data_IF_491091030753
#
_entry.id   IF_491091030753
#
_cell.length_a   1.000
_cell.length_b   1.000
_cell.length_c   1.000
_cell.angle_alpha   90.00
_cell.angle_beta   90.00
_cell.angle_gamma   90.00
#
_symmetry.space_group_name_H-M   'P 1'
#
loop_
_entity.id
_entity.type
_entity.pdbx_description
1 polymer ?
#
# COMPACT_ATOMS: atom_id res chain seq x y z
N UNK A 1 -6.04 -0.68 -10.04
CA UNK A 1 -5.50 0.19 -9.26
C UNK A 1 -5.62 1.12 -8.74
N UNK A 2 -6.16 2.40 -9.21
CA UNK A 2 -6.49 4.05 -8.70
C UNK A 2 -8.56 3.25 -7.85
N UNK A 3 -9.35 2.57 -8.46
CA UNK A 3 -10.35 2.29 -8.09
C UNK A 3 -10.28 1.25 -6.45
N UNK A 4 -9.50 0.29 -6.69
CA UNK A 4 -9.07 -0.75 -5.58
C UNK A 4 -8.13 0.39 -4.32
N UNK A 5 -7.38 1.34 -4.50
CA UNK A 5 -6.64 2.56 -4.00
C UNK A 5 -7.67 3.10 -3.63
N UNK A 6 -8.68 3.65 -4.12
CA UNK A 6 -9.66 4.45 -3.36
C UNK A 6 -10.67 4.00 -2.77
N UNK A 7 -10.93 2.31 -2.57
CA UNK A 7 -11.66 1.52 -1.60
C UNK A 7 -11.10 1.46 -0.49
N UNK A 8 -9.63 0.90 -0.53
CA UNK A 8 -8.65 0.90 0.78
C UNK A 8 -8.65 2.12 1.56
N UNK A 9 -8.28 3.08 1.02
CA UNK A 9 -7.54 4.59 1.43
C UNK A 9 -8.60 5.31 1.90
N UNK A 10 -9.42 5.18 0.74
CA UNK A 10 -10.41 6.73 0.33
C UNK A 10 -10.25 8.08 0.12
N UNK A 11 -8.87 7.81 -0.77
CA UNK A 11 -8.06 8.63 -1.50
C UNK A 11 -7.78 8.30 -2.84
N UNK A 12 -7.34 8.97 -3.57
CA UNK A 12 -6.99 8.89 -5.16
C UNK A 12 -5.26 8.96 -4.81
N UNK A 13 -4.66 8.03 -5.67
CA UNK A 13 -3.40 7.79 -5.55
C UNK A 13 -2.53 9.05 -5.56
N UNK A 14 -1.41 9.30 -5.46
CA UNK A 14 -0.73 10.20 -5.24
C UNK A 14 0.41 9.64 -7.04
N UNK A 15 1.05 10.49 -7.80
CA UNK A 15 1.51 9.99 -9.08
C UNK A 15 2.60 9.37 -8.70
N UNK A 16 3.50 9.75 -7.32
CA UNK A 16 4.91 8.74 -6.99
C UNK A 16 4.18 7.64 -6.84
N UNK A 17 3.36 7.24 -5.88
CA UNK A 17 2.34 5.85 -5.82
C UNK A 17 1.59 5.05 -6.88
N UNK A 18 1.51 5.71 -8.20
CA UNK A 18 1.05 4.62 -9.45
C UNK A 18 2.07 5.12 -10.02
N UNK A 19 3.05 5.56 -10.11
CA UNK A 19 4.40 5.32 -10.48
C UNK A 19 5.03 3.69 -9.64
N UNK A 20 5.20 4.02 -8.06
CA UNK A 20 6.19 3.04 -7.88
C UNK A 20 4.95 1.47 -7.95
N UNK A 21 3.99 1.58 -8.59
CA UNK A 21 3.11 0.43 -8.30
C UNK A 21 2.99 -0.42 -9.83
N UNK A 22 3.19 0.57 -10.75
CA UNK A 22 3.32 0.31 -12.36
C UNK A 22 4.56 0.12 -12.87
N UNK A 23 5.54 0.88 -11.99
CA UNK A 23 6.85 0.01 -12.87
C UNK A 23 7.85 -0.81 -11.91
N UNK A 24 7.21 -1.11 -10.62
CA UNK A 24 7.78 -2.02 -9.79
C UNK A 24 6.63 -3.15 -9.21
N UNK A 25 5.90 -3.07 -8.55
CA UNK A 25 4.88 -4.14 -7.56
C UNK A 25 4.16 -4.85 -8.64
N UNK A 26 3.62 -4.19 -9.99
CA UNK A 26 2.75 -4.90 -10.64
C UNK A 26 3.31 -5.94 -11.42
N UNK A 27 4.60 -5.54 -11.53
CA UNK A 27 5.69 -6.69 -12.35
C UNK A 27 5.99 -7.75 -11.03
N UNK A 28 5.88 -7.71 -9.93
CA UNK A 28 6.72 -8.31 -9.21
C UNK A 28 8.37 -8.09 -8.74
N UNK A 29 8.45 -6.37 -8.78
CA UNK A 29 9.67 -5.95 -9.08
C UNK A 29 9.66 -5.26 -7.42
N UNK A 30 10.81 -5.23 -6.96
CA UNK A 30 10.93 -3.93 -5.27
C UNK A 30 12.10 -3.61 -5.73
N UNK A 31 11.73 -2.11 -5.64
CA UNK A 31 12.72 -1.25 -5.66
C UNK A 31 14.04 -1.11 -4.66
N UNK A 32 14.95 -0.93 -5.36
CA UNK A 32 15.92 -0.69 -4.31
C UNK A 32 15.86 0.52 -3.05
N UNK A 33 15.35 1.17 -3.37
CA UNK A 33 14.89 3.00 -2.73
C UNK A 33 13.70 3.43 -3.17
N UNK A 34 12.91 4.19 -2.45
CA UNK A 34 11.79 5.27 -2.99
C UNK A 34 12.39 6.48 -1.80
N UNK A 35 12.96 7.48 -2.84
CA UNK A 35 13.01 8.55 -2.46
C UNK A 35 11.94 9.76 -2.63
N UNK A 36 11.54 9.39 -1.64
CA UNK A 36 9.97 10.36 -1.43
C UNK A 36 9.82 11.41 -0.06
N UNK A 37 10.06 12.81 -0.14
CA UNK A 37 9.64 13.50 0.96
C UNK A 37 8.59 13.24 2.26
N UNK A 38 8.90 13.90 3.19
CA UNK A 38 8.20 13.51 4.55
C UNK A 38 6.70 13.93 3.99
N UNK A 39 5.40 14.05 4.91
CA UNK A 39 4.02 13.83 4.52
C UNK A 39 3.33 13.80 3.12
N UNK A 40 4.29 13.10 2.56
CA UNK A 40 4.03 12.60 0.91
C UNK A 40 3.09 11.43 1.09
N UNK A 41 2.51 10.72 2.22
CA UNK A 41 2.06 9.04 2.24
C UNK A 41 2.69 8.24 1.56
N UNK A 42 3.65 7.90 2.64
CA UNK A 42 4.74 7.07 2.72
C UNK A 42 3.58 5.52 2.64
N UNK A 43 3.11 5.79 3.73
CA UNK A 43 2.38 4.17 4.67
C UNK A 43 1.39 4.10 3.30
N UNK A 44 1.00 4.27 2.52
CA UNK A 44 0.03 4.12 1.33
C UNK A 44 0.51 2.69 0.46
N UNK A 45 2.33 2.73 1.02
CA UNK A 45 2.90 1.32 0.13
C UNK A 45 2.54 -0.03 0.51
N UNK A 46 1.83 -0.11 2.05
CA UNK A 46 1.15 -0.92 2.37
C UNK A 46 -0.34 -1.49 1.67
N UNK A 47 -1.13 -0.01 1.18
CA UNK A 47 -2.30 -0.72 0.49
C UNK A 47 -1.52 -1.14 -0.85
N UNK A 48 -0.60 -0.30 -1.95
CA UNK A 48 -0.19 -0.67 -3.11
C UNK A 48 0.51 -1.80 -3.19
N UNK A 49 1.35 -2.51 -1.80
CA UNK A 49 1.48 -3.86 -2.01
C UNK A 49 0.11 -5.22 -1.75
N UNK A 50 -0.70 -4.73 -1.08
CA UNK A 50 -1.54 -5.63 -0.86
C UNK A 50 -2.28 -5.77 -2.59
N UNK A 51 -2.91 -4.20 -2.82
CA UNK A 51 -3.23 -4.46 -4.22
C UNK A 51 -2.48 -5.21 -5.17
N UNK A 52 -1.14 -4.85 -5.55
CA UNK A 52 -0.16 -5.79 -6.44
C UNK A 52 -0.24 -7.48 -5.81
N UNK A 53 -0.64 -7.59 -4.84
CA UNK A 53 -0.55 -9.15 -4.70
C UNK A 53 -2.04 -9.71 -4.67
N UNK A 54 -2.91 -8.65 -4.60
CA UNK A 54 -4.44 -9.12 -4.75
C UNK A 54 -4.44 -9.55 -6.34
N UNK A 55 -3.65 -8.78 -7.41
CA UNK A 55 -3.89 -8.69 -8.99
C UNK A 55 -2.84 -9.56 -9.28
N UNK A 56 -2.48 -10.94 -8.28
CA UNK A 56 -1.36 -11.68 -9.05
C UNK A 56 0.46 -11.43 -9.15
N UNK A 57 0.26 -10.15 -8.54
CA UNK A 57 1.94 -10.14 -8.52
C UNK A 57 2.77 -10.96 -7.63
N UNK A 58 3.99 -11.13 -8.24
CA UNK A 58 4.64 -12.62 -7.43
C UNK A 58 5.65 -11.67 -6.16
N UNK A 59 5.42 -10.73 -5.71
CA UNK A 59 5.59 -10.14 -4.54
C UNK A 59 5.97 -11.06 -3.04
N UNK A 60 6.61 -11.04 -2.40
CA UNK A 60 7.04 -11.45 -1.01
C UNK A 60 5.26 -11.86 -0.40
N UNK A 61 5.41 -12.71 0.85
CA UNK A 61 3.84 -12.54 1.48
C UNK A 61 3.97 -11.81 2.47
N UNK A 62 4.86 -11.70 3.21
CA UNK A 62 4.99 -10.93 4.21
C UNK A 62 5.62 -9.31 3.83
N UNK A 63 5.10 -8.53 4.40
CA UNK A 63 5.48 -7.10 3.57
C UNK A 63 6.29 -6.61 5.60
N UNK A 64 7.28 -6.12 5.80
CA UNK A 64 8.12 -5.83 7.23
C UNK A 64 7.90 -4.26 7.42
N UNK A 65 7.13 -3.56 8.09
CA UNK A 65 7.23 -1.85 7.91
C UNK A 65 7.95 -1.63 9.15
N UNK A 66 9.36 -0.92 8.82
CA UNK A 66 10.14 -0.87 9.90
C UNK A 66 10.49 0.96 9.93
N UNK A 67 9.98 1.57 11.04
CA UNK A 67 10.32 3.11 11.39
C UNK A 67 10.86 3.38 12.70
N UNK A 68 11.58 4.60 12.17
CA UNK A 68 12.45 5.04 14.01
C UNK A 68 12.14 5.57 14.62
N UNK A 69 10.60 5.42 14.99
CA UNK A 69 10.11 6.48 16.19
C UNK A 69 8.54 5.75 16.52
N UNK A 70 8.19 5.31 17.66
CA UNK A 70 7.32 4.92 18.21
C UNK A 70 5.96 5.42 17.64
N UNK A 71 5.52 6.80 18.10
CA UNK A 71 4.62 7.63 17.44
C UNK A 71 4.44 7.06 15.93
N UNK A 72 5.28 7.05 15.12
CA UNK A 72 4.94 6.91 13.60
C UNK A 72 4.59 5.66 13.43
N UNK A 73 5.10 4.44 14.05
CA UNK A 73 4.48 2.95 14.28
C UNK A 73 2.77 3.02 14.70
N UNK A 74 2.85 3.80 15.87
CA UNK A 74 1.31 3.91 16.12
C UNK A 74 0.69 4.14 14.65
N UNK A 75 0.85 5.47 14.27
CA UNK A 75 0.22 6.01 12.92
C UNK A 75 -0.05 4.64 11.84
N UNK A 76 1.51 4.11 11.78
CA UNK A 76 1.43 3.04 10.47
C UNK A 76 1.04 1.50 10.78
N UNK A 77 0.62 1.29 12.20
CA UNK A 77 -0.64 0.05 12.98
C UNK A 77 -1.81 0.48 12.39
N UNK A 78 -2.54 1.84 12.81
CA UNK A 78 -3.80 2.37 12.63
C UNK A 78 -3.99 2.17 11.31
N UNK A 79 -3.23 2.45 10.27
CA UNK A 79 -2.99 2.37 8.97
C UNK A 79 -3.18 1.30 8.31
N UNK A 80 -2.70 0.29 8.81
CA UNK A 80 -2.56 -1.36 8.49
C UNK A 80 -4.23 -2.11 9.58
N UNK A 81 -4.57 -1.16 10.22
CA UNK A 81 -5.95 -1.78 10.55
C UNK A 81 -7.01 -1.91 10.01
N UNK A 82 -6.70 -0.63 9.70
CA UNK A 82 -7.74 -0.15 8.79
C UNK A 82 -7.67 -0.76 7.41
N UNK A 83 -6.78 -0.85 6.60
CA UNK A 83 -6.85 -1.47 5.42
C UNK A 83 -6.97 -2.80 6.07
N UNK A 84 -7.12 -3.85 6.64
CA UNK A 84 -7.34 -4.96 7.13
C UNK A 84 -9.60 -5.20 7.23
N UNK A 85 -9.90 -4.07 8.50
CA UNK A 85 -10.73 -3.94 8.19
C UNK A 85 -11.93 -3.67 6.68
N UNK A 86 -11.43 -2.57 5.98
CA UNK A 86 -11.61 -2.25 4.61
C UNK A 86 -11.56 -3.79 3.39
N UNK A 87 -10.33 -4.69 4.14
CA UNK A 87 -10.43 -5.91 3.12
C UNK A 87 -11.30 -7.12 3.38
N UNK A 88 -11.76 -6.65 4.37
CA UNK A 88 -13.26 -7.31 5.36
C UNK A 88 -14.38 -6.83 4.71
N UNK A 89 -14.59 -5.91 4.13
CA UNK A 89 -15.99 -5.13 3.57
C UNK A 89 -15.81 -5.54 2.62
N UNK A 90 -17.44 -5.31 2.28
CA UNK A 90 -17.64 -5.83 0.51
C UNK A 90 -17.83 -5.01 -0.56
N UNK A 91 -17.49 -3.53 0.12
CA UNK A 91 -16.79 -2.43 -1.53
C UNK A 91 -15.15 -2.75 -1.59
N UNK A 92 -14.18 -3.67 -1.03
CA UNK A 92 -12.64 -4.22 -1.43
C UNK A 92 -13.21 -5.84 -2.23
N UNK A 93 -14.28 -6.34 -2.39
CA UNK A 93 -14.21 -7.76 -2.64
C UNK A 93 -13.74 -7.51 -3.97
N UNK A 94 -13.14 -6.58 -5.18
CA UNK A 94 -12.23 -6.66 -6.07
C UNK A 94 -10.69 -6.61 -5.73
N UNK A 95 -10.64 -6.67 -4.13
CA UNK A 95 -9.13 -6.70 -3.55
C UNK A 95 -8.75 -8.38 -2.73
N UNK A 96 -9.52 -9.02 -2.76
CA UNK A 96 -9.57 -10.30 -2.32
C UNK A 96 -9.22 -11.50 -3.26
#
# INVERSE_FOLDING_TARGET
>A
MDSQFGALTGFLPLSWQSRLFSEFFEKGEIPAAVDIPTGLGKTAVMALWLIARANGAQLPRRLVYVVDRRAVVDQATEFAELLCAKLDSPEAADVK
#
